data_IF_937022240401
#
_entry.id   IF_937022240401
#
_cell.length_a   1.000
_cell.length_b   1.000
_cell.length_c   1.000
_cell.angle_alpha   90.00
_cell.angle_beta   90.00
_cell.angle_gamma   90.00
#
_symmetry.space_group_name_H-M   'P 1'
#
loop_
_entity.id
_entity.type
_entity.pdbx_description
1 polymer ?
#
# COMPACT_ATOMS: atom_id res chain seq x y z
N UNK A 1 -3.91 -29.84 -3.01
CA UNK A 1 -5.28 -29.92 -3.20
C UNK A 1 -6.30 -29.54 -4.38
N UNK A 2 -7.15 -30.36 -4.93
CA UNK A 2 -7.65 -30.54 -6.02
C UNK A 2 -8.87 -30.05 -6.37
N UNK A 3 -9.22 -29.29 -7.25
CA UNK A 3 -10.61 -28.16 -7.59
C UNK A 3 -11.02 -28.82 -8.70
N UNK A 4 -11.55 -29.68 -9.29
CA UNK A 4 -11.69 -29.92 -10.63
C UNK A 4 -10.47 -30.76 -10.99
N UNK A 5 -10.30 -30.34 -12.51
CA UNK A 5 -9.08 -30.62 -13.37
C UNK A 5 -7.43 -29.40 -12.08
N UNK A 6 -7.54 -28.71 -11.61
CA UNK A 6 -6.67 -27.85 -11.19
C UNK A 6 -5.72 -28.55 -9.96
N UNK A 7 -5.12 -28.44 -10.02
CA UNK A 7 -4.18 -28.96 -9.06
C UNK A 7 -3.68 -27.69 -8.18
N UNK A 8 -3.69 -27.70 -7.16
CA UNK A 8 -3.08 -26.81 -6.12
C UNK A 8 -2.40 -26.95 -5.17
N UNK A 9 -0.82 -26.44 -4.92
CA UNK A 9 -0.45 -26.74 -3.96
C UNK A 9 -0.35 -24.97 -2.79
N UNK A 10 -0.16 -25.20 -1.30
CA UNK A 10 -0.47 -24.26 -0.34
C UNK A 10 0.65 -24.12 0.23
N UNK A 11 1.38 -22.92 0.57
CA UNK A 11 2.78 -22.81 1.27
C UNK A 11 2.39 -21.84 2.19
N UNK A 12 2.97 -22.30 3.48
CA UNK A 12 2.46 -20.80 4.93
C UNK A 12 3.66 -19.97 4.43
N UNK A 13 3.63 -19.18 4.89
CA UNK A 13 4.93 -18.39 5.17
C UNK A 13 5.76 -18.64 5.60
N UNK A 14 7.00 -18.06 4.86
CA UNK A 14 8.56 -18.98 4.67
C UNK A 14 9.35 -18.49 5.90
N UNK A 15 9.81 -18.80 6.50
CA UNK A 15 10.81 -18.78 7.98
C UNK A 15 11.83 -19.65 8.23
N UNK A 16 12.91 -19.12 8.99
CA UNK A 16 13.65 -20.28 8.84
C UNK A 16 13.42 -21.78 9.22
N UNK A 17 12.59 -21.66 9.98
CA UNK A 17 12.34 -23.37 10.73
C UNK A 17 11.81 -24.31 9.58
N UNK A 18 11.12 -23.38 9.03
CA UNK A 18 10.20 -24.51 7.74
C UNK A 18 10.73 -24.27 6.48
N UNK A 19 12.12 -23.33 6.30
CA UNK A 19 12.38 -23.15 4.78
C UNK A 19 13.26 -24.50 4.34
N UNK A 20 13.85 -25.20 4.76
CA UNK A 20 14.36 -26.23 3.81
C UNK A 20 13.02 -27.75 3.29
N UNK A 21 11.91 -27.89 4.65
CA UNK A 21 10.73 -28.11 4.21
C UNK A 21 10.11 -27.80 3.07
N UNK A 22 9.87 -26.96 3.16
CA UNK A 22 8.87 -26.10 1.98
C UNK A 22 10.07 -25.96 0.70
N UNK A 23 11.03 -25.71 0.90
CA UNK A 23 11.69 -25.63 -0.53
C UNK A 23 11.36 -26.78 -0.98
N UNK A 24 11.80 -28.29 -0.10
CA UNK A 24 11.65 -29.44 -0.84
C UNK A 24 10.45 -29.84 -1.17
N UNK A 25 9.46 -29.68 -0.68
CA UNK A 25 8.10 -29.58 -0.90
C UNK A 25 7.70 -28.90 -2.25
N UNK A 26 8.21 -27.26 -2.48
CA UNK A 26 8.23 -26.83 -3.76
C UNK A 26 8.80 -27.40 -4.82
N UNK A 27 10.07 -28.07 -4.45
CA UNK A 27 10.42 -28.79 -5.31
C UNK A 27 10.38 -30.22 -6.40
N UNK A 28 9.38 -31.17 -5.37
CA UNK A 28 9.00 -32.23 -5.50
C UNK A 28 7.13 -32.06 -6.32
N UNK A 29 6.46 -31.17 -5.55
CA UNK A 29 5.37 -30.84 -5.58
C UNK A 29 5.18 -30.75 -7.39
N UNK A 30 3.66 -31.89 -7.81
CA UNK A 30 3.04 -31.69 -9.30
C UNK A 30 1.87 -30.59 -9.25
N UNK A 31 1.84 -30.04 -8.65
CA UNK A 31 0.94 -28.88 -9.04
C UNK A 31 0.88 -27.63 -9.93
N UNK A 32 -0.25 -27.94 -10.31
CA UNK A 32 0.00 -26.57 -11.34
C UNK A 32 0.03 -25.43 -11.24
N UNK A 33 -0.74 -24.94 -10.04
CA UNK A 33 -0.59 -23.63 -9.27
C UNK A 33 -0.10 -23.33 -7.93
N UNK A 34 0.54 -22.30 -7.44
CA UNK A 34 0.70 -22.42 -6.33
C UNK A 34 -0.17 -21.24 -5.39
N UNK A 35 -0.96 -21.67 -4.55
CA UNK A 35 -1.18 -20.53 -3.23
C UNK A 35 -0.12 -20.36 -2.31
N UNK A 36 0.44 -19.08 -2.08
CA UNK A 36 1.39 -18.51 -0.87
C UNK A 36 1.36 -17.46 -0.24
N UNK A 37 2.10 -17.31 0.27
CA UNK A 37 2.37 -15.97 1.45
C UNK A 37 4.02 -15.78 1.20
N UNK A 38 4.20 -14.95 -0.17
CA UNK A 38 5.80 -14.88 -0.17
C UNK A 38 6.37 -13.51 0.22
N UNK A 39 7.49 -13.18 0.54
CA UNK A 39 8.59 -12.09 0.27
C UNK A 39 9.23 -12.40 -0.98
N UNK A 40 8.82 -11.56 -2.00
CA UNK A 40 9.62 -11.19 -3.23
C UNK A 40 10.35 -10.53 -3.89
N UNK A 41 11.81 -10.30 -4.10
CA UNK A 41 12.48 -9.66 -4.45
C UNK A 41 11.84 -9.14 -5.65
N UNK A 42 11.88 -8.33 -6.16
CA UNK A 42 12.05 -7.03 -7.07
C UNK A 42 9.98 -7.05 -7.71
N UNK A 43 9.56 -7.39 -7.13
CA UNK A 43 7.71 -6.84 -6.68
C UNK A 43 7.82 -5.60 -5.68
N UNK A 44 6.60 -5.05 -6.16
CA UNK A 44 6.07 -3.97 -5.53
C UNK A 44 5.79 -4.08 -3.94
N UNK A 45 6.10 -3.59 -3.33
CA UNK A 45 5.92 -3.77 -1.60
C UNK A 45 4.91 -2.46 -1.60
N UNK A 46 5.03 -0.72 -1.55
CA UNK A 46 4.38 -0.31 -2.22
C UNK A 46 4.04 0.67 -3.24
N UNK A 47 3.18 1.70 -3.41
CA UNK A 47 3.55 2.11 -4.61
C UNK A 47 5.04 3.02 -4.97
N UNK A 48 5.25 2.34 -6.25
CA UNK A 48 6.57 2.87 -6.52
C UNK A 48 7.69 2.10 -5.76
N UNK A 49 8.11 1.53 -4.69
CA UNK A 49 8.68 0.92 -3.87
C UNK A 49 9.06 -0.57 -4.33
N UNK A 50 9.86 -0.94 -4.61
CA UNK A 50 10.14 -2.68 -4.67
C UNK A 50 10.91 -2.91 -3.75
N UNK A 51 10.48 -4.29 -3.51
CA UNK A 51 11.23 -4.97 -2.32
C UNK A 51 12.34 -5.49 -2.80
N UNK A 52 13.63 -5.59 -2.26
CA UNK A 52 14.69 -5.67 -2.26
C UNK A 52 15.67 -6.66 -1.90
N UNK A 53 14.59 -6.84 -1.24
CA UNK A 53 15.56 -8.56 0.06
C UNK A 53 14.87 -9.64 0.25
N UNK A 54 14.16 -9.65 -0.43
CA UNK A 54 12.95 -10.62 -0.71
C UNK A 54 13.53 -12.26 -1.20
N UNK A 55 13.03 -13.17 -1.34
CA UNK A 55 13.14 -14.27 -2.10
C UNK A 55 13.44 -14.38 -3.58
N UNK A 56 14.50 -15.12 -4.25
CA UNK A 56 14.31 -15.00 -5.74
C UNK A 56 13.18 -15.86 -6.56
N UNK A 57 12.13 -15.10 -6.99
CA UNK A 57 10.82 -15.29 -7.61
C UNK A 57 11.29 -16.75 -8.81
N UNK A 58 12.72 -16.49 -9.03
CA UNK A 58 13.12 -17.61 -10.15
C UNK A 58 12.81 -19.13 -9.56
N UNK A 59 12.72 -19.43 -7.74
CA UNK A 59 12.28 -20.70 -6.77
C UNK A 59 10.55 -21.06 -7.97
N UNK A 60 10.19 -20.25 -8.14
CA UNK A 60 8.67 -20.51 -8.59
C UNK A 60 8.50 -20.71 -9.73
N UNK A 61 9.41 -20.82 -10.90
CA UNK A 61 9.15 -20.49 -11.85
C UNK A 61 8.30 -21.94 -13.03
N UNK A 62 8.31 -22.93 -12.10
CA UNK A 62 7.79 -24.12 -12.70
C UNK A 62 6.25 -24.03 -12.20
N UNK A 63 5.39 -23.31 -11.60
CA UNK A 63 4.16 -22.98 -11.54
C UNK A 63 3.96 -22.65 -12.81
N UNK A 64 2.39 -23.15 -13.28
CA UNK A 64 1.35 -22.26 -14.13
C UNK A 64 1.17 -20.52 -13.48
N UNK A 65 0.96 -20.62 -12.85
CA UNK A 65 0.12 -19.47 -11.65
C UNK A 65 0.74 -19.84 -10.31
N UNK A 66 1.41 -18.17 -10.07
CA UNK A 66 1.67 -18.45 -7.93
C UNK A 66 0.77 -17.08 -7.79
N UNK A 67 -0.12 -17.42 -6.88
CA UNK A 67 -0.90 -16.67 -6.43
C UNK A 67 -0.28 -16.59 -4.92
N UNK A 68 0.23 -15.31 -4.66
CA UNK A 68 0.53 -14.96 -3.39
C UNK A 68 -0.04 -13.57 -2.82
N UNK A 69 -0.06 -13.14 -1.22
CA UNK A 69 0.01 -12.26 -0.54
C UNK A 69 1.50 -11.77 -0.30
N UNK A 70 1.33 -11.08 1.14
CA UNK A 70 2.26 -10.52 1.87
C UNK A 70 2.20 -8.65 1.51
N UNK A 71 2.28 -8.73 0.13
CA UNK A 71 2.23 -7.14 -0.39
C UNK A 71 0.95 -6.40 -0.40
N UNK A 72 0.33 -5.61 -0.12
CA UNK A 72 -1.31 -4.67 -0.29
C UNK A 72 -1.62 -4.48 -1.44
N UNK A 73 -0.39 -3.63 -2.06
CA UNK A 73 -0.19 -3.88 -3.27
C UNK A 73 -0.56 -4.98 -4.81
N UNK A 74 -1.38 -4.71 -5.67
CA UNK A 74 -1.61 -5.74 -5.76
C UNK A 74 -0.60 -5.98 -7.61
N UNK A 75 0.28 -7.01 -7.86
CA UNK A 75 0.92 -6.70 -8.82
C UNK A 75 1.40 -7.62 -9.48
N UNK A 76 1.86 -7.36 -11.11
CA UNK A 76 2.10 -9.10 -11.38
C UNK A 76 3.22 -9.38 -12.36
N UNK A 77 3.80 -10.18 -12.19
CA UNK A 77 5.08 -10.27 -13.06
C UNK A 77 5.51 -11.76 -13.38
N UNK A 78 5.66 -12.33 -14.61
CA UNK A 78 5.98 -13.82 -15.03
C UNK A 78 4.49 -14.35 -15.05
N UNK A 79 4.88 -15.66 -14.01
CA UNK A 79 3.55 -16.28 -13.42
C UNK A 79 3.40 -16.07 -12.44
N UNK A 80 3.96 -14.76 -11.83
CA UNK A 80 3.77 -14.62 -10.11
C UNK A 80 2.79 -13.40 -9.92
N UNK A 81 1.56 -13.57 -8.81
CA UNK A 81 0.42 -12.59 -9.22
C UNK A 81 0.36 -12.30 -7.35
N UNK A 82 0.69 -11.08 -7.10
CA UNK A 82 0.38 -10.13 -6.12
C UNK A 82 -0.98 -10.02 -6.15
N UNK A 83 -1.88 -10.61 -5.20
CA UNK A 83 -3.67 -10.40 -5.33
C UNK A 83 -3.76 -9.21 -4.80
N UNK A 84 -2.91 -8.46 -3.95
CA UNK A 84 -2.98 -7.45 -2.95
C UNK A 84 -3.65 -7.40 -1.69
N UNK A 85 -4.21 -6.73 -0.76
CA UNK A 85 -4.93 -6.99 -0.10
C UNK A 85 -6.65 -6.52 -0.40
N UNK A 86 -7.60 -7.40 0.38
CA UNK A 86 -9.16 -7.56 0.05
C UNK A 86 -9.64 -6.21 0.65
N UNK A 87 -9.15 -5.36 1.43
CA UNK A 87 -9.61 -4.26 2.38
C UNK A 87 -8.34 -3.25 2.74
N UNK A 88 -9.04 -2.32 3.08
CA UNK A 88 -7.58 -1.24 3.51
C UNK A 88 -7.30 -1.36 5.07
N UNK A 89 -5.81 -1.90 5.40
CA UNK A 89 -5.25 -2.24 6.80
C UNK A 89 -4.54 -1.17 7.54
N UNK A 90 -3.98 -0.23 6.75
CA UNK A 90 -2.95 1.03 7.13
C UNK A 90 -3.22 1.98 6.18
N UNK A 91 -3.06 3.54 6.66
CA UNK A 91 -2.66 4.44 6.43
C UNK A 91 -2.04 4.58 4.80
N UNK A 92 -1.08 3.50 4.59
CA UNK A 92 -0.45 3.36 3.41
C UNK A 92 -1.55 2.68 2.27
N UNK A 93 -2.44 1.89 2.76
CA UNK A 93 -3.44 1.84 1.68
C UNK A 93 -4.31 2.33 1.18
N UNK A 94 -4.52 3.71 1.98
CA UNK A 94 -6.10 4.80 1.73
C UNK A 94 -5.45 5.20 0.07
N UNK A 95 -6.80 5.10 -0.73
CA UNK A 95 -6.97 5.23 -2.17
C UNK A 95 -6.37 4.18 -3.41
N UNK A 96 -5.96 3.26 -2.59
CA UNK A 96 -5.32 1.78 -3.36
C UNK A 96 -6.59 1.21 -3.41
N UNK A 97 -6.82 1.12 -4.82
CA UNK A 97 -7.92 0.27 -4.94
C UNK A 97 -7.76 -1.51 -4.72
N UNK A 98 -8.63 -1.71 -3.50
CA UNK A 98 -8.92 -3.19 -2.82
C UNK A 98 -9.36 -4.14 -3.75
N UNK A 99 -9.20 -5.44 -4.11
CA UNK A 99 -10.06 -6.41 -4.92
C UNK A 99 -10.05 -7.53 -3.71
N UNK A 100 -10.75 -8.31 -4.06
CA UNK A 100 -11.41 -9.96 -4.16
C UNK A 100 -11.20 -10.86 -5.16
N UNK A 101 -10.92 -11.90 -5.48
CA UNK A 101 -10.74 -12.69 -6.98
C UNK A 101 -11.77 -13.83 -6.38
N UNK A 102 -12.31 -14.54 -7.64
CA UNK A 102 -12.65 -15.34 -8.03
C UNK A 102 -12.16 -16.02 -8.81
N UNK A 103 -11.91 -17.29 -8.70
CA UNK A 103 -11.03 -18.39 -9.37
C UNK A 103 -11.97 -19.06 -9.89
N UNK A 104 -12.45 -19.07 -11.52
CA UNK A 104 -12.79 -20.75 -11.90
C UNK A 104 -11.66 -21.72 -11.93
N UNK A 105 -11.84 -22.74 -11.23
CA UNK A 105 -10.92 -23.92 -11.61
C UNK A 105 -11.22 -25.18 -12.51
N UNK A 106 -12.55 -24.73 -13.60
CA UNK A 106 -12.67 -25.73 -14.51
C UNK A 106 -11.72 -24.57 -15.79
N UNK A 107 -12.04 -23.44 -16.12
CA UNK A 107 -11.73 -22.74 -17.24
C UNK A 107 -9.92 -21.69 -16.53
N UNK A 108 -9.91 -21.95 -15.28
CA UNK A 108 -8.62 -21.62 -14.79
C UNK A 108 -8.72 -19.64 -14.90
N UNK A 109 -10.03 -19.50 -15.16
CA UNK A 109 -9.71 -17.90 -15.49
C UNK A 109 -9.91 -17.59 -14.03
N UNK A 110 -9.36 -16.02 -13.56
CA UNK A 110 -9.48 -15.58 -12.35
C UNK A 110 -9.86 -13.71 -12.64
N UNK A 111 -11.46 -13.55 -12.08
CA UNK A 111 -11.85 -12.37 -12.19
C UNK A 111 -11.50 -11.94 -10.88
N UNK A 112 -11.32 -10.53 -10.80
CA UNK A 112 -10.81 -9.70 -9.80
C UNK A 112 -12.19 -8.36 -9.77
N UNK A 113 -12.71 -8.69 -8.45
CA UNK A 113 -14.09 -7.99 -8.12
C UNK A 113 -13.65 -6.43 -6.94
N UNK A 114 -13.44 -5.71 -7.50
CA UNK A 114 -13.60 -4.46 -6.88
C UNK A 114 -14.35 -4.43 -5.39
N UNK A 115 -13.50 -4.04 -4.52
CA UNK A 115 -14.23 -3.56 -2.89
C UNK A 115 -14.24 -2.21 -3.20
N UNK A 116 -15.99 -1.76 -2.96
CA UNK A 116 -16.41 -0.60 -3.07
C UNK A 116 -16.35 0.21 -1.61
N UNK A 117 -15.67 -0.62 -0.96
CA UNK A 117 -15.96 -0.16 0.85
C UNK A 117 -14.20 0.60 1.05
N UNK A 118 -14.02 1.56 1.39
CA UNK A 118 -12.69 2.01 1.86
C UNK A 118 -12.65 2.04 3.58
N UNK A 119 -11.74 2.36 4.50
CA UNK A 119 -11.78 2.84 5.62
C UNK A 119 -10.73 3.82 6.35
N UNK A 120 -9.96 4.22 4.96
CA UNK A 120 -9.41 5.25 5.38
C UNK A 120 -9.07 6.51 4.42
N UNK A 121 -9.51 7.76 4.98
CA UNK A 121 -10.00 9.01 4.08
C UNK A 121 -9.32 10.27 4.86
N UNK A 122 -8.04 10.32 3.41
CA UNK A 122 -7.94 11.31 3.52
C UNK A 122 -8.00 12.66 2.82
N UNK A 123 -8.17 13.99 3.58
CA UNK A 123 -8.50 15.13 3.15
C UNK A 123 -7.38 15.84 3.29
N UNK A 124 -7.16 16.83 2.07
CA UNK A 124 -5.95 17.43 1.88
C UNK A 124 -6.74 19.06 2.04
N UNK A 125 -6.38 19.92 3.45
CA UNK A 125 -6.94 21.23 3.57
C UNK A 125 -6.54 21.92 3.11
N UNK A 126 -6.85 23.20 1.97
CA UNK A 126 -6.28 24.19 2.05
C UNK A 126 -7.65 25.06 0.83
N UNK A 127 -8.17 26.20 2.29
CA UNK A 127 -9.33 26.98 1.74
C UNK A 127 -8.99 28.21 0.98
N UNK A 128 -7.99 28.37 0.34
CA UNK A 128 -7.77 28.85 -0.60
C UNK A 128 -7.98 28.23 -2.17
N UNK A 129 -8.04 26.95 -2.18
CA UNK A 129 -8.71 26.39 -3.38
C UNK A 129 -9.89 25.81 -3.42
N UNK A 130 -10.96 25.87 -2.20
CA UNK A 130 -11.43 24.72 -1.91
C UNK A 130 -12.57 25.55 -0.76
N UNK A 131 -13.64 25.99 -0.67
CA UNK A 131 -15.22 26.18 0.26
C UNK A 131 -15.63 24.65 0.94
N UNK A 132 -14.52 24.37 2.04
CA UNK A 132 -14.94 23.30 2.65
C UNK A 132 -16.21 23.41 3.84
N UNK A 133 -17.16 24.57 3.25
CA UNK A 133 -18.39 24.27 3.87
C UNK A 133 -19.43 24.00 3.38
N UNK A 134 -19.64 23.33 2.05
CA UNK A 134 -20.20 22.41 1.18
C UNK A 134 -19.94 20.72 0.98
N UNK A 135 -18.46 20.80 1.64
CA UNK A 135 -17.54 19.66 1.27
C UNK A 135 -18.61 18.36 2.27
N UNK A 136 -19.01 17.06 1.19
CA UNK A 136 -19.59 16.26 2.16
C UNK A 136 -19.44 15.77 2.96
N UNK A 137 -19.41 15.55 4.59
CA UNK A 137 -18.85 15.17 5.29
C UNK A 137 -19.71 13.52 5.23
N UNK A 138 -21.11 13.14 4.95
CA UNK A 138 -22.00 12.18 5.26
C UNK A 138 -20.88 11.07 4.59
N UNK A 139 -20.32 10.84 3.66
CA UNK A 139 -19.80 9.85 3.32
C UNK A 139 -18.24 9.12 4.12
N UNK A 140 -17.47 10.00 5.42
CA UNK A 140 -16.70 9.63 6.21
C UNK A 140 -17.63 8.88 6.93
N UNK A 141 -18.52 8.27 7.31
CA UNK A 141 -19.28 7.62 8.18
C UNK A 141 -18.78 6.72 8.48
N UNK A 142 -18.10 5.85 9.72
CA UNK A 142 -17.45 4.81 10.05
C UNK A 142 -15.78 4.57 8.84
N UNK A 143 -15.56 5.70 9.05
CA UNK A 143 -13.66 5.21 8.73
C UNK A 143 -13.08 6.13 9.37
N UNK A 144 -11.82 5.86 9.33
CA UNK A 144 -10.81 6.60 9.95
C UNK A 144 -10.63 7.75 8.70
N UNK A 145 -10.35 8.94 9.65
CA UNK A 145 -10.59 10.71 8.36
C UNK A 145 -9.16 11.15 8.98
N UNK A 146 -8.07 11.28 8.29
CA UNK A 146 -7.06 12.34 8.47
C UNK A 146 -6.95 13.55 7.50
N UNK A 147 -7.18 14.86 8.23
CA UNK A 147 -7.00 15.79 7.19
C UNK A 147 -5.27 16.52 7.50
N UNK A 148 -4.73 16.45 6.77
CA UNK A 148 -3.73 16.87 5.96
C UNK A 148 -3.75 18.62 5.74
N UNK A 149 -3.13 19.45 6.53
CA UNK A 149 -3.63 21.01 6.55
C UNK A 149 -2.16 21.59 5.91
N UNK A 150 -2.90 21.99 4.16
CA UNK A 150 -1.84 22.84 3.79
C UNK A 150 -1.96 24.18 3.61
N UNK A 151 -2.81 24.56 3.74
CA UNK A 151 -3.04 26.54 4.13
C UNK A 151 -4.62 26.48 4.50
N UNK A 152 -4.29 27.06 5.92
CA UNK A 152 -5.52 27.65 6.49
C UNK A 152 -5.41 29.31 7.06
N UNK A 153 -5.98 30.14 5.99
CA UNK A 153 -5.92 31.24 6.30
C UNK A 153 -7.70 31.48 6.98
N UNK A 154 -8.22 30.90 6.66
CA UNK A 154 -9.92 31.18 8.00
C UNK A 154 -9.66 30.20 8.68
N UNK A 155 -9.13 30.30 10.27
CA UNK A 155 -9.02 29.35 11.11
C UNK A 155 -10.83 28.98 11.91
N UNK A 156 -11.90 30.38 11.50
CA UNK A 156 -12.92 29.91 12.11
C UNK A 156 -13.35 28.90 10.69
N UNK A 157 -13.21 29.00 9.56
CA UNK A 157 -13.73 27.71 8.60
C UNK A 157 -13.34 26.85 9.22
N UNK A 158 -11.77 26.85 9.15
CA UNK A 158 -11.10 25.33 9.77
C UNK A 158 -11.71 24.73 10.96
N UNK A 159 -11.90 25.47 11.93
CA UNK A 159 -12.62 24.47 13.68
C UNK A 159 -14.06 24.23 12.96
N UNK A 160 -14.87 24.97 12.27
CA UNK A 160 -16.67 24.58 11.74
C UNK A 160 -16.35 23.19 10.83
N UNK A 161 -15.66 22.65 10.01
CA UNK A 161 -15.17 21.94 9.19
C UNK A 161 -14.54 20.86 9.67
N UNK A 162 -14.27 20.73 10.99
CA UNK A 162 -13.54 19.75 11.46
C UNK A 162 -14.92 19.35 12.80
N UNK A 163 -15.59 20.51 12.79
CA UNK A 163 -16.27 20.30 13.59
C UNK A 163 -17.67 19.09 13.42
N UNK A 164 -17.82 19.58 11.55
CA UNK A 164 -18.56 19.23 10.93
C UNK A 164 -18.33 17.27 11.02
N UNK A 165 -16.98 17.36 10.83
CA UNK A 165 -16.19 15.41 10.95
C UNK A 165 -16.78 15.18 11.90
N UNK A 166 -16.66 15.90 13.29
CA UNK A 166 -16.63 14.94 14.29
C UNK A 166 -18.34 14.96 14.93
N UNK A 167 -19.26 15.38 13.69
CA UNK A 167 -20.49 15.47 14.61
C UNK A 167 -20.76 14.40 13.63
N UNK A 168 -20.27 13.89 12.38
CA UNK A 168 -20.65 12.41 12.02
C UNK A 168 -19.73 11.22 12.66
N UNK A 169 -20.48 9.89 12.39
CA UNK A 169 -20.07 8.45 13.12
C UNK A 169 -18.98 8.22 12.85
N UNK A 170 -17.75 8.71 13.00
CA UNK A 170 -16.27 8.18 12.46
C UNK A 170 -15.52 7.33 13.54
N UNK A 171 -14.98 6.88 13.19
CA UNK A 171 -13.96 5.79 13.67
C UNK A 171 -12.66 6.87 14.68
N UNK A 172 -11.85 7.42 13.71
CA UNK A 172 -11.25 8.62 14.57
C UNK A 172 -11.04 9.34 13.48
N UNK A 173 -10.40 10.87 14.20
CA UNK A 173 -9.92 11.90 12.91
C UNK A 173 -8.45 11.94 13.65
N UNK A 174 -7.73 12.37 12.72
CA UNK A 174 -5.72 12.75 12.54
C UNK A 174 -5.98 14.28 12.36
N UNK A 175 -5.49 15.05 12.67
CA UNK A 175 -5.03 16.27 11.74
C UNK A 175 -3.48 16.52 12.18
N UNK A 176 -2.94 16.92 10.58
CA UNK A 176 -1.64 16.51 10.50
C UNK A 176 -1.26 18.29 10.02
N UNK A 177 -0.99 18.95 10.83
CA UNK A 177 -0.63 20.56 10.94
C UNK A 177 0.74 21.00 10.24
N UNK A 178 1.28 21.90 9.78
CA UNK A 178 2.40 22.33 9.79
C UNK A 178 3.19 21.60 8.43
N UNK A 179 2.84 20.55 7.33
CA UNK A 179 2.87 20.30 6.09
C UNK A 179 3.89 21.25 5.47
N UNK A 180 3.62 22.35 5.56
CA UNK A 180 4.85 23.19 4.51
C UNK A 180 6.09 23.62 5.10
N UNK A 181 6.49 23.44 6.67
CA UNK A 181 7.69 22.95 7.33
C UNK A 181 8.36 21.82 6.73
N UNK A 182 8.27 21.03 6.00
CA UNK A 182 8.45 19.66 5.13
C UNK A 182 8.31 20.06 4.09
N UNK A 183 7.82 20.64 2.78
CA UNK A 183 7.97 20.59 1.99
C UNK A 183 8.71 22.45 1.48
N UNK A 184 9.96 22.31 1.33
CA UNK A 184 10.51 23.85 1.03
C UNK A 184 9.91 24.50 -0.10
N UNK A 185 9.47 26.09 -0.17
CA UNK A 185 8.68 26.46 -0.97
C UNK A 185 8.84 26.70 -2.50
N UNK A 186 9.40 25.67 -3.27
CA UNK A 186 9.76 25.60 -4.40
C UNK A 186 8.90 24.10 -4.81
N UNK A 187 8.24 23.84 -4.34
CA UNK A 187 7.39 22.79 -5.39
C UNK A 187 5.84 23.05 -5.62
N UNK A 188 6.22 23.23 -7.09
CA UNK A 188 5.10 23.69 -8.08
C UNK A 188 4.02 23.07 -8.00
N UNK A 189 2.47 23.76 -8.03
CA UNK A 189 1.42 23.07 -7.91
C UNK A 189 0.78 22.16 -8.54
N UNK A 190 1.57 21.07 -9.13
CA UNK A 190 1.21 20.09 -9.97
C UNK A 190 1.17 18.62 -8.89
N UNK A 191 -0.09 18.77 -8.10
CA UNK A 191 -0.63 17.18 -8.10
C UNK A 191 0.53 16.10 -7.18
N UNK A 192 0.56 16.78 -6.04
CA UNK A 192 1.38 15.96 -5.51
C UNK A 192 0.01 15.20 -4.78
N UNK A 193 0.33 14.23 -5.14
CA UNK A 193 -0.13 12.74 -4.56
C UNK A 193 0.19 12.32 -3.57
N UNK A 194 -0.27 12.84 -2.22
CA UNK A 194 0.75 13.16 -0.65
C UNK A 194 0.11 11.33 0.03
N UNK A 195 -0.12 10.57 -1.38
CA UNK A 195 -0.50 9.25 -1.02
C UNK A 195 0.78 8.75 -0.64
N UNK A 196 2.00 9.06 -0.91
CA UNK A 196 3.66 8.19 -1.20
C UNK A 196 3.97 9.05 -0.41
N UNK A 197 4.64 8.01 0.95
CA UNK A 197 5.52 8.61 2.03
C UNK A 197 7.12 8.89 1.31
N UNK A 198 7.04 8.15 0.33
CA UNK A 198 8.46 7.61 -0.19
C UNK A 198 8.56 8.66 -1.11
N UNK A 199 7.85 9.36 -1.66
CA UNK A 199 7.94 10.67 -2.94
C UNK A 199 8.11 12.21 -1.67
N UNK A 200 7.37 11.96 -1.05
CA UNK A 200 7.42 13.32 0.28
C UNK A 200 9.07 12.89 0.42
N UNK A 201 9.27 11.97 0.88
CA UNK A 201 11.07 11.49 1.61
C UNK A 201 11.61 11.90 0.62
N UNK A 202 12.09 11.35 -0.83
CA UNK A 202 12.63 11.97 -1.83
C UNK A 202 12.32 13.80 -2.32
N UNK A 203 11.85 14.29 -2.42
CA UNK A 203 11.15 15.60 -2.55
C UNK A 203 11.67 16.72 -1.18
N UNK A 204 11.33 16.36 0.10
CA UNK A 204 12.14 16.88 0.90
C UNK A 204 14.01 16.69 1.03
N UNK A 205 14.32 15.33 0.67
CA UNK A 205 15.60 15.25 0.24
C UNK A 205 16.14 15.93 -0.85
N UNK A 206 16.07 16.30 -1.69
CA UNK A 206 16.05 17.21 -3.06
C UNK A 206 16.24 18.83 -2.56
N UNK A 207 15.19 18.54 -1.43
CA UNK A 207 15.33 20.62 -1.42
C UNK A 207 16.17 20.72 0.06
N UNK A 208 16.61 19.73 0.57
CA UNK A 208 18.28 20.06 1.34
C UNK A 208 19.46 20.31 0.91
N UNK A 209 19.93 21.82 1.41
CA UNK A 209 21.45 21.91 0.96
C UNK A 209 22.26 21.01 1.94
N UNK A 210 22.88 20.17 1.13
CA UNK A 210 23.89 19.38 1.38
C UNK A 210 25.14 18.60 0.46
N UNK A 211 25.84 18.79 0.91
CA UNK A 211 27.38 18.00 0.14
C UNK A 211 27.31 16.81 0.10
N UNK A 212 26.56 15.82 0.43
CA UNK A 212 26.29 14.58 0.87
C UNK A 212 25.48 14.04 -0.62
N UNK A 213 25.76 12.89 -1.29
CA UNK A 213 24.72 12.26 -2.61
C UNK A 213 23.71 12.21 -2.04
N UNK A 214 22.93 12.60 -2.56
CA UNK A 214 21.29 12.59 -2.43
C UNK A 214 20.25 11.37 -2.77
N UNK A 215 21.61 10.94 -3.98
CA UNK A 215 20.47 9.46 -4.43
C UNK A 215 21.10 8.94 -3.80
N UNK A 216 21.93 8.27 -2.68
CA UNK A 216 22.49 7.82 -1.57
C UNK A 216 21.44 7.90 -0.70
N UNK A 217 21.36 8.98 -0.47
CA UNK A 217 20.43 8.85 1.59
C UNK A 217 18.84 8.67 1.30
N UNK A 218 18.32 9.02 -0.54
CA UNK A 218 17.58 8.19 -0.78
C UNK A 218 17.14 7.03 -0.73
N UNK A 219 18.34 6.34 -1.14
CA UNK A 219 18.16 4.70 -1.27
C UNK A 219 18.14 4.04 0.31
N UNK A 220 18.92 4.92 0.88
CA UNK A 220 19.31 4.39 2.16
C UNK A 220 17.91 4.58 3.09
N UNK A 221 16.83 5.95 2.64
CA UNK A 221 15.57 6.05 3.66
C UNK A 221 14.51 5.09 2.93
N UNK A 222 14.74 4.96 2.11
CA UNK A 222 13.93 3.91 1.00
C UNK A 222 13.87 2.25 1.38
N UNK A 223 15.20 1.88 2.22
CA UNK A 223 15.76 0.74 3.18
C UNK A 223 15.51 0.74 4.21
N UNK A 224 15.52 1.80 5.13
CA UNK A 224 15.02 2.59 6.62
C UNK A 224 13.53 1.76 6.29
N UNK A 225 12.79 2.74 5.44
CA UNK A 225 11.11 2.50 5.48
C UNK A 225 10.42 0.75 5.25
N UNK A 226 10.98 0.43 4.43
CA UNK A 226 11.31 -1.11 4.37
C UNK A 226 11.39 -2.19 5.67
N UNK A 227 12.39 -1.73 6.66
CA UNK A 227 12.67 -2.23 7.17
C UNK A 227 11.72 -2.19 8.10
N UNK A 228 11.13 -0.41 8.80
CA UNK A 228 10.41 -0.40 9.84
C UNK A 228 8.99 -0.89 9.12
N UNK A 229 8.83 -1.09 8.51
CA UNK A 229 7.71 -1.56 7.48
C UNK A 229 7.08 -3.06 8.01
N UNK A 230 8.68 -3.81 7.66
CA UNK A 230 8.25 -5.28 8.53
C UNK A 230 8.25 -5.33 9.76
N UNK A 231 8.94 -4.78 10.58
CA UNK A 231 9.07 -4.47 11.97
C UNK A 231 7.65 -4.14 12.46
N UNK A 232 6.60 -3.57 11.44
CA UNK A 232 5.07 -3.36 12.08
C UNK A 232 4.13 -4.23 11.87
N UNK A 233 4.74 -5.27 10.98
CA UNK A 233 3.87 -6.10 10.40
C UNK A 233 4.37 -8.00 11.45
N UNK A 234 5.58 -7.65 12.12
CA UNK A 234 6.00 -8.87 13.29
C UNK A 234 5.29 -8.93 14.76
#
# INVERSE_FOLDING_TARGET
MEYGSLKMAMVPWINQENYESTMRFIEECKADWLGAHLDLAGFEMMRGIKNVHGMDHKLFKKFELVLTGHFHVGSKQDNIWYLGSQMEFFWSDANDPKYFHVIDTETREIERIKNPYTLFHKIVYNDEKMDYNTYDVSQLKKQFVKVVVVNKKDTFSFDRFIDRIQSVDIHELKIAENFNEFIGENVEDEAIEFDDTPTLVDSYIDGVETDLDKDKIKVQMRELMTEAQALEVA
#
